data_IF_916026800084
#
_entry.id   IF_916026800084
#
_cell.length_a   1.000
_cell.length_b   1.000
_cell.length_c   1.000
_cell.angle_alpha   90.00
_cell.angle_beta   90.00
_cell.angle_gamma   90.00
#
_symmetry.space_group_name_H-M   'P 1'
#
loop_
_entity.id
_entity.type
_entity.pdbx_description
1 polymer ?
#
# COMPACT_ATOMS: atom_id res chain seq x y z
N UNK A 1 13.42 21.05 15.66
CA UNK A 1 12.70 19.30 15.57
C UNK A 1 11.59 19.64 14.40
N UNK A 2 11.08 19.36 13.21
CA UNK A 2 9.66 19.04 13.00
C UNK A 2 9.47 17.48 12.91
N UNK A 3 8.95 16.97 13.88
CA UNK A 3 7.93 15.67 14.27
C UNK A 3 7.08 15.77 13.16
N UNK A 4 7.02 15.85 12.24
CA UNK A 4 5.45 15.67 11.30
C UNK A 4 5.14 13.98 11.86
N UNK A 5 4.83 13.30 12.77
CA UNK A 5 4.16 11.94 12.93
C UNK A 5 2.99 11.85 11.35
N UNK A 6 3.74 10.86 10.55
CA UNK A 6 3.07 10.82 9.14
C UNK A 6 1.68 10.09 9.93
N UNK A 7 0.34 10.53 10.24
CA UNK A 7 -0.17 9.42 10.83
C UNK A 7 -1.02 8.64 9.67
N UNK A 8 -0.95 7.45 10.18
CA UNK A 8 -1.82 6.59 9.54
C UNK A 8 -3.16 6.46 9.91
N UNK A 9 -4.29 6.29 9.02
CA UNK A 9 -6.04 6.65 9.03
C UNK A 9 -6.21 5.52 9.02
N UNK A 10 -7.73 4.86 9.22
CA UNK A 10 -8.43 4.30 9.13
C UNK A 10 -8.72 3.70 7.83
N UNK A 11 -8.72 2.71 7.10
CA UNK A 11 -9.51 2.29 5.56
C UNK A 11 -10.91 3.08 5.56
N UNK A 12 -10.99 3.80 4.22
CA UNK A 12 -12.45 3.79 3.96
C UNK A 12 -12.46 2.88 2.86
N UNK A 13 -13.84 2.63 2.33
CA UNK A 13 -14.61 1.86 1.15
C UNK A 13 -13.72 2.23 -0.09
N UNK A 14 -13.34 3.38 -0.53
CA UNK A 14 -12.73 3.98 -1.63
C UNK A 14 -10.92 3.36 -1.39
N UNK A 15 -10.23 3.27 -0.40
CA UNK A 15 -8.54 2.42 -0.29
C UNK A 15 -9.05 1.42 -0.19
N UNK A 16 -9.96 0.31 -0.25
CA UNK A 16 -10.24 -1.31 0.15
C UNK A 16 -9.99 -1.25 -1.28
N UNK A 17 -11.08 -0.51 -2.26
CA UNK A 17 -11.32 -1.16 -3.56
C UNK A 17 -10.12 -0.83 -4.23
N UNK A 18 -9.55 0.03 -4.50
CA UNK A 18 -8.07 0.36 -4.80
C UNK A 18 -7.29 -0.67 -4.55
N UNK A 19 -6.85 -1.13 -3.07
CA UNK A 19 -5.75 -1.82 -2.78
C UNK A 19 -6.49 -3.18 -3.25
N UNK A 20 -8.11 -3.42 -3.20
CA UNK A 20 -8.30 -5.12 -4.11
C UNK A 20 -7.82 -4.96 -5.12
N UNK A 21 -8.42 -3.67 -6.07
CA UNK A 21 -8.31 -3.65 -7.94
C UNK A 21 -6.45 -4.73 -8.06
N UNK A 22 -5.57 -4.15 -7.16
CA UNK A 22 -4.01 -4.14 -7.42
C UNK A 22 -3.71 -5.43 -6.33
N UNK A 23 -4.32 -6.34 -5.82
CA UNK A 23 -4.12 -6.95 -4.48
C UNK A 23 -3.67 -8.36 -5.58
N UNK A 24 -3.54 -8.78 -6.43
CA UNK A 24 -2.79 -9.51 -7.23
C UNK A 24 -1.36 -9.47 -7.54
N UNK A 25 -1.32 -7.98 -8.06
CA UNK A 25 0.32 -7.37 -8.57
C UNK A 25 0.87 -6.93 -6.66
N UNK A 26 0.19 -6.72 -6.11
CA UNK A 26 0.86 -6.43 -4.56
C UNK A 26 1.03 -7.67 -4.16
N UNK A 27 0.52 -8.87 -3.72
CA UNK A 27 1.21 -9.95 -3.73
C UNK A 27 2.48 -10.73 -3.90
N UNK A 28 1.97 -10.88 -5.91
CA UNK A 28 3.13 -11.12 -6.40
C UNK A 28 4.81 -10.36 -5.60
N UNK A 29 4.44 -9.02 -5.79
CA UNK A 29 5.71 -8.26 -5.74
C UNK A 29 6.11 -8.12 -4.14
N UNK A 30 5.16 -8.41 -2.67
CA UNK A 30 5.27 -8.96 -1.74
C UNK A 30 5.85 -10.30 -1.59
N UNK A 31 5.81 -10.83 -2.42
CA UNK A 31 5.96 -12.34 -2.01
C UNK A 31 7.84 -12.40 -2.65
N UNK A 32 8.41 -11.71 -3.88
CA UNK A 32 9.36 -10.81 -4.50
C UNK A 32 10.60 -10.69 -3.24
N UNK A 33 9.61 -9.66 -2.97
CA UNK A 33 10.25 -8.67 -1.76
C UNK A 33 10.48 -9.48 -0.59
N UNK A 34 9.44 -10.55 -0.10
CA UNK A 34 9.72 -11.40 1.21
C UNK A 34 8.92 -12.71 0.84
N UNK A 35 10.26 -13.74 -0.10
CA UNK A 35 9.88 -14.56 -0.22
C UNK A 35 9.19 -15.62 0.46
N UNK A 36 9.17 -15.69 1.77
CA UNK A 36 8.70 -16.66 3.09
C UNK A 36 7.39 -16.16 2.74
N UNK A 37 6.94 -15.39 1.89
CA UNK A 37 5.61 -15.08 2.56
C UNK A 37 4.80 -15.36 0.78
N UNK A 38 3.85 -16.67 0.76
CA UNK A 38 3.45 -17.24 -0.50
C UNK A 38 2.45 -15.98 -1.47
N UNK A 39 2.86 -16.07 -2.81
CA UNK A 39 2.23 -15.60 -4.24
C UNK A 39 0.74 -15.54 -3.56
N UNK A 40 0.27 -16.64 -3.18
CA UNK A 40 -1.42 -16.63 -2.98
C UNK A 40 -1.72 -16.35 -1.59
N UNK A 41 -0.70 -15.74 -0.84
CA UNK A 41 -1.18 -14.93 0.37
C UNK A 41 -2.00 -14.04 0.28
N UNK A 42 -3.08 -13.95 1.34
CA UNK A 42 -4.01 -13.23 1.81
C UNK A 42 -3.30 -11.98 2.04
N UNK A 43 -3.31 -10.94 1.93
CA UNK A 43 -2.81 -9.78 1.62
C UNK A 43 -3.81 -8.62 2.51
N UNK A 44 -3.86 -8.18 3.93
CA UNK A 44 -4.72 -7.35 3.92
C UNK A 44 -4.23 -6.16 4.45
N UNK A 45 -4.55 -4.82 4.16
CA UNK A 45 -4.39 -3.92 4.71
C UNK A 45 -5.09 -3.42 6.14
N UNK A 46 -4.02 -2.97 6.20
CA UNK A 46 -4.50 -2.52 8.17
C UNK A 46 -4.82 -1.18 8.21
N UNK A 47 -4.16 -0.23 7.69
CA UNK A 47 -4.03 1.54 7.91
C UNK A 47 -3.89 1.92 6.73
N UNK A 48 -4.15 3.08 5.91
CA UNK A 48 -3.53 3.99 5.55
C UNK A 48 -2.93 5.44 5.53
N UNK A 49 -1.98 5.87 4.99
CA UNK A 49 -1.34 7.43 4.84
C UNK A 49 -1.88 7.94 3.64
N UNK A 50 -1.85 8.85 3.26
CA UNK A 50 -2.42 9.75 2.36
C UNK A 50 -1.87 10.84 2.26
N UNK A 51 -1.28 10.83 1.34
CA UNK A 51 0.01 12.42 1.07
C UNK A 51 -0.61 12.87 -0.25
N UNK A 52 -1.55 14.15 -0.53
CA UNK A 52 -1.69 14.34 -1.26
C UNK A 52 -1.16 16.26 -1.79
N UNK A 53 -0.34 15.99 -2.72
CA UNK A 53 0.53 16.74 -2.84
C UNK A 53 1.06 17.14 -4.29
N UNK A 54 2.29 16.91 -4.80
CA UNK A 54 3.17 17.27 -5.92
C UNK A 54 3.20 15.70 -6.10
N UNK A 55 2.42 14.82 -6.64
CA UNK A 55 2.60 13.29 -6.64
C UNK A 55 1.27 13.21 -5.28
N UNK A 56 0.42 12.30 -5.76
CA UNK A 56 -0.53 11.73 -5.24
C UNK A 56 -0.03 10.27 -4.34
N UNK A 57 0.03 10.23 -3.16
CA UNK A 57 0.74 8.88 -2.63
C UNK A 57 -0.15 8.28 -1.72
N UNK A 58 -0.48 7.08 -1.70
CA UNK A 58 -1.26 6.48 -0.94
C UNK A 58 -0.66 4.83 -0.49
N UNK A 59 -0.07 4.93 0.96
CA UNK A 59 1.04 4.18 1.70
C UNK A 59 -0.14 3.00 2.60
N UNK A 60 -0.31 2.08 2.45
CA UNK A 60 -1.42 0.89 2.97
C UNK A 60 0.15 0.27 3.99
N UNK A 61 -0.56 0.43 5.08
CA UNK A 61 0.49 -0.88 6.16
C UNK A 61 -0.72 -2.19 5.79
N UNK A 62 0.43 -3.62 5.50
CA UNK A 62 -0.50 -4.17 5.40
C UNK A 62 0.13 -5.45 6.54
N UNK A 63 -0.49 -6.16 6.88
CA UNK A 63 -0.49 -7.15 7.60
C UNK A 63 0.20 -8.79 7.01
N UNK A 64 1.71 -9.37 7.28
CA UNK A 64 2.52 -10.40 6.83
C UNK A 64 2.45 -11.89 7.69
N UNK A 65 2.58 -12.45 7.13
CA UNK A 65 3.33 -13.92 8.25
C UNK A 65 4.29 -13.40 9.47
N UNK A 66 3.97 -14.21 10.55
CA UNK A 66 4.55 -13.41 11.80
C UNK A 66 4.79 -12.36 12.38
N UNK A 67 3.50 -11.82 12.38
CA UNK A 67 3.29 -10.50 13.13
C UNK A 67 3.94 -9.51 12.26
N UNK A 68 5.06 -9.74 11.19
CA UNK A 68 5.98 -8.48 10.09
C UNK A 68 4.41 -7.80 9.34
N UNK A 69 4.84 -6.25 9.49
CA UNK A 69 3.90 -5.18 9.00
C UNK A 69 4.49 -4.91 7.79
N UNK A 70 4.64 -4.53 6.30
CA UNK A 70 4.99 -4.11 5.28
C UNK A 70 4.24 -2.79 4.93
N UNK A 71 5.04 -1.80 4.47
CA UNK A 71 4.04 -0.16 3.30
C UNK A 71 4.14 -0.69 2.13
N UNK A 72 2.89 -0.78 1.65
CA UNK A 72 2.69 -0.80 -0.06
C UNK A 72 2.33 0.58 -0.30
N UNK A 73 3.41 1.52 -0.81
CA UNK A 73 2.87 2.96 -1.37
C UNK A 73 2.88 2.79 -3.10
N UNK A 74 1.81 3.39 -2.95
CA UNK A 74 1.26 3.65 -4.90
C UNK A 74 1.29 4.72 -5.15
N UNK A 75 2.42 5.45 -6.11
CA UNK A 75 2.27 6.52 -6.92
C UNK A 75 1.21 6.94 -8.11
N UNK A 76 0.67 7.89 -7.57
CA UNK A 76 -0.26 7.90 -8.34
C UNK A 76 0.10 9.48 -9.46
N UNK A 77 0.99 9.85 -10.06
CA UNK A 77 1.05 10.64 -10.04
C UNK A 77 0.37 12.29 -10.22
N UNK A 78 -0.45 12.40 -9.07
CA UNK A 78 -1.22 13.82 -9.44
C UNK A 78 -2.63 13.24 -9.52
N UNK A 79 -2.97 11.95 -9.79
CA UNK A 79 -4.09 11.52 -10.34
C UNK A 79 -5.11 11.08 -8.70
N UNK A 80 -6.12 11.17 -8.99
CA UNK A 80 -6.93 10.29 -7.38
C UNK A 80 -7.41 8.60 -8.15
N UNK A 81 -7.42 7.78 -6.54
CA UNK A 81 -7.69 6.40 -7.14
C UNK A 81 -8.10 6.10 -8.19
N UNK A 82 -9.91 7.03 -8.17
CA UNK A 82 -10.52 6.59 -8.80
C UNK A 82 -10.19 6.73 -10.46
N UNK A 83 -9.46 7.42 -10.99
CA UNK A 83 -8.82 7.76 -12.19
C UNK A 83 -7.53 7.42 -12.56
N UNK A 84 -7.15 6.41 -12.11
CA UNK A 84 -5.89 5.09 -12.55
C UNK A 84 -6.35 4.61 -13.62
N UNK A 85 -5.68 4.80 -14.67
CA UNK A 85 -6.07 3.80 -16.13
C UNK A 85 -4.46 3.17 -16.47
N UNK A 86 -4.16 2.27 -15.91
CA UNK A 86 -2.70 1.49 -15.98
C UNK A 86 -2.26 1.12 -14.94
N UNK A 87 -1.12 0.13 -14.51
CA UNK A 87 -1.08 -0.47 -13.43
C UNK A 87 -0.17 0.87 -12.63
N UNK A 88 -0.55 1.11 -11.40
CA UNK A 88 0.31 1.93 -10.36
C UNK A 88 1.33 1.49 -10.41
N UNK A 89 2.29 2.29 -10.74
CA UNK A 89 3.62 2.23 -9.81
C UNK A 89 3.47 2.38 -8.53
N UNK A 90 3.99 0.94 -7.75
CA UNK A 90 4.15 0.86 -6.30
C UNK A 90 5.21 0.17 -5.97
N UNK A 91 5.59 0.63 -4.74
CA UNK A 91 7.03 0.31 -3.88
C UNK A 91 6.50 -0.47 -2.48
N UNK A 92 7.66 -1.36 -2.46
CA UNK A 92 7.09 -2.57 -1.09
C UNK A 92 8.11 -2.15 0.12
N UNK A 93 7.87 -1.43 1.08
CA UNK A 93 9.17 -1.19 2.37
C UNK A 93 8.79 -2.36 3.46
N UNK A 94 9.59 -2.68 4.30
CA UNK A 94 9.43 -3.65 5.20
C UNK A 94 9.40 -2.23 6.43
N UNK A 95 8.80 -2.45 7.36
CA UNK A 95 7.64 -1.40 8.14
C UNK A 95 7.99 -2.05 9.78
N UNK A 96 9.64 -2.50 10.53
CA UNK A 96 9.24 -2.80 11.58
C UNK A 96 9.07 -1.49 12.45
#
# INVERSE_FOLDING_TARGET
MSSSESLFTSLTEEDKELFNTYKESINIRIHETFPFIPVDYDVKPLSIRRQLGCGTFYTYKVALLNDQVAEVTFHLGGKRATSLVGPPHFEITESN
#
